data_IF_870537446882
#
_entry.id   IF_870537446882
#
_cell.length_a   1.000
_cell.length_b   1.000
_cell.length_c   1.000
_cell.angle_alpha   90.00
_cell.angle_beta   90.00
_cell.angle_gamma   90.00
#
_symmetry.space_group_name_H-M   'P 1'
#
loop_
_entity.id
_entity.type
_entity.pdbx_description
1 polymer ?
#
# COMPACT_ATOMS: atom_id res chain seq x y z
N UNK A 1 8.99 3.63 3.22
CA UNK A 1 9.18 2.63 2.25
C UNK A 1 9.71 3.40 1.06
N UNK A 2 10.45 2.65 0.59
CA UNK A 2 11.62 2.51 -0.67
C UNK A 2 11.25 1.75 -1.86
N UNK A 3 10.86 1.76 -3.19
CA UNK A 3 11.00 3.58 -3.62
C UNK A 3 9.25 3.61 -3.16
N UNK A 4 8.98 5.21 -2.32
CA UNK A 4 8.43 5.97 -2.00
C UNK A 4 6.95 5.61 -3.13
N UNK A 5 5.79 5.55 -2.44
CA UNK A 5 4.51 5.07 -3.23
C UNK A 5 3.79 6.53 -3.52
N UNK A 6 4.17 6.58 -5.03
CA UNK A 6 3.27 7.91 -5.66
C UNK A 6 2.27 7.86 -6.29
N UNK A 7 1.21 8.37 -6.73
CA UNK A 7 -0.04 8.37 -7.25
C UNK A 7 -0.92 9.57 -8.17
N UNK A 8 -0.65 9.80 -9.53
CA UNK A 8 -1.20 10.82 -10.00
C UNK A 8 -3.19 10.37 -10.19
N UNK A 9 -4.28 10.71 -10.38
CA UNK A 9 -5.74 10.98 -10.47
C UNK A 9 -6.13 11.09 -11.66
N UNK A 10 -7.28 10.31 -12.50
CA UNK A 10 -7.74 10.72 -13.61
C UNK A 10 -9.25 10.59 -13.36
N UNK A 11 -9.60 11.41 -14.34
CA UNK A 11 -11.36 11.02 -14.22
C UNK A 11 -11.97 11.07 -12.73
N UNK A 12 -11.24 11.70 -12.30
CA UNK A 12 -12.28 12.38 -11.25
C UNK A 12 -13.42 13.33 -11.23
N UNK A 13 -14.78 13.50 -10.56
CA UNK A 13 -15.28 14.47 -10.45
C UNK A 13 -14.69 15.85 -9.53
N UNK A 14 -14.65 16.99 -10.30
CA UNK A 14 -13.82 18.33 -10.06
C UNK A 14 -14.58 18.49 -8.54
N UNK A 15 -15.92 18.88 -8.36
CA UNK A 15 -16.59 19.55 -7.23
C UNK A 15 -16.22 18.28 -5.66
N UNK A 16 -16.65 16.92 -6.04
CA UNK A 16 -16.28 15.77 -5.38
C UNK A 16 -15.15 15.93 -4.00
N UNK A 17 -15.77 16.05 -2.70
CA UNK A 17 -14.79 15.44 -1.82
C UNK A 17 -14.10 13.54 -2.34
N UNK A 18 -12.85 13.46 -1.80
CA UNK A 18 -12.50 12.22 -1.60
C UNK A 18 -10.99 11.83 -0.50
N UNK A 19 -11.17 11.16 -0.19
CA UNK A 19 -10.21 10.40 0.84
C UNK A 19 -9.13 9.64 -0.05
N UNK A 20 -8.03 9.57 -0.04
CA UNK A 20 -6.88 8.84 -0.38
C UNK A 20 -6.17 8.41 0.83
N UNK A 21 -6.53 6.87 0.23
CA UNK A 21 -6.02 6.02 1.52
C UNK A 21 -5.22 4.72 1.03
N UNK A 22 -3.95 4.37 2.05
CA UNK A 22 -3.07 3.31 1.36
C UNK A 22 -3.09 2.12 2.10
N UNK A 23 -3.47 0.69 1.57
CA UNK A 23 -3.78 -0.29 2.42
C UNK A 23 -2.38 -0.95 1.94
N UNK A 24 -2.04 -2.09 2.83
CA UNK A 24 -1.01 -3.02 2.57
C UNK A 24 -1.68 -4.84 2.74
N UNK A 25 -1.65 -5.45 1.86
CA UNK A 25 -2.52 -6.61 1.55
C UNK A 25 -1.71 -7.82 1.52
N UNK A 26 -1.86 -9.31 1.84
CA UNK A 26 -1.00 -9.61 1.50
C UNK A 26 -0.90 -10.18 -0.10
N UNK A 27 -0.11 -11.04 -0.58
CA UNK A 27 -0.25 -11.46 -2.10
C UNK A 27 -0.67 -12.41 -2.20
N UNK A 28 -0.20 -13.77 -1.17
CA UNK A 28 -0.86 -14.46 -0.93
C UNK A 28 -0.45 -15.55 0.33
N UNK A 29 -1.07 -16.19 0.38
CA UNK A 29 -0.99 -17.07 1.96
C UNK A 29 -0.05 -17.66 2.11
N UNK A 30 1.48 -17.43 1.97
CA UNK A 30 2.59 -18.21 1.90
C UNK A 30 3.71 -17.94 2.13
N UNK A 31 4.81 -18.53 3.21
CA UNK A 31 5.77 -17.88 4.35
C UNK A 31 6.69 -18.21 2.97
N UNK A 32 7.46 -16.89 2.92
CA UNK A 32 8.60 -17.38 2.19
C UNK A 32 10.14 -17.72 3.05
N UNK A 33 11.44 -18.33 2.37
CA UNK A 33 12.26 -18.10 3.05
C UNK A 33 13.41 -18.11 1.38
N UNK A 34 14.58 -17.03 1.86
CA UNK A 34 15.45 -16.93 1.08
C UNK A 34 16.32 -17.79 0.89
N UNK A 35 16.89 -18.58 -0.49
CA UNK A 35 17.57 -19.41 -0.64
C UNK A 35 19.07 -19.16 -0.79
N UNK A 36 19.95 -18.58 -0.02
CA UNK A 36 21.56 -18.20 -0.78
C UNK A 36 22.17 -18.65 -1.67
N UNK A 37 22.24 -20.16 -1.49
CA UNK A 37 22.89 -20.90 -2.37
C UNK A 37 22.26 -20.88 -3.97
N UNK A 38 20.97 -20.69 -4.00
CA UNK A 38 20.22 -20.21 -5.13
C UNK A 38 19.76 -18.82 -5.36
N UNK A 39 20.20 -18.23 -5.10
CA UNK A 39 19.58 -16.40 -4.90
C UNK A 39 18.49 -16.39 -5.38
N UNK A 40 17.34 -17.26 -4.54
CA UNK A 40 16.02 -17.44 -4.87
C UNK A 40 14.80 -17.82 -3.35
N UNK A 41 13.68 -17.23 -3.91
CA UNK A 41 12.63 -17.16 -2.91
C UNK A 41 12.33 -18.50 -3.11
N UNK A 42 11.97 -19.40 -1.28
CA UNK A 42 10.97 -20.32 -1.93
C UNK A 42 10.67 -20.66 -0.33
N UNK A 43 9.36 -21.39 -0.81
CA UNK A 43 7.99 -21.64 -0.44
C UNK A 43 8.33 -22.55 0.98
N UNK A 44 8.33 -21.65 2.24
CA UNK A 44 8.18 -22.37 3.64
C UNK A 44 7.37 -22.93 4.14
N UNK A 45 6.26 -22.49 4.05
CA UNK A 45 4.74 -23.29 4.39
C UNK A 45 3.57 -22.24 4.39
N UNK A 46 2.39 -22.14 5.20
CA UNK A 46 1.78 -21.73 4.87
C UNK A 46 2.09 -19.75 6.28
N UNK A 47 1.44 -18.56 5.17
CA UNK A 47 2.07 -17.46 6.14
C UNK A 47 1.22 -17.59 7.51
N UNK A 48 1.84 -16.62 8.01
CA UNK A 48 0.89 -16.39 9.79
C UNK A 48 -0.64 -15.88 9.14
N UNK A 49 -1.34 -15.81 10.17
CA UNK A 49 -2.56 -15.02 10.29
C UNK A 49 -2.57 -13.46 9.76
N UNK A 50 -3.32 -12.81 9.05
CA UNK A 50 -2.83 -11.75 8.54
C UNK A 50 -3.01 -11.07 9.86
N UNK A 51 -2.24 -9.66 10.54
CA UNK A 51 -2.42 -8.72 11.58
C UNK A 51 -4.12 -7.92 10.81
N UNK A 52 -4.60 -7.31 11.97
CA UNK A 52 -6.13 -6.66 11.71
C UNK A 52 -5.58 -5.59 10.85
N UNK A 53 -6.57 -5.49 10.26
CA UNK A 53 -6.99 -4.37 9.06
C UNK A 53 -6.91 -3.07 9.09
N UNK A 54 -5.74 -2.32 8.73
CA UNK A 54 -4.96 -0.71 8.90
C UNK A 54 -4.85 -0.55 7.12
N UNK A 55 -5.66 0.49 7.62
CA UNK A 55 -5.51 2.13 6.27
C UNK A 55 -5.02 2.59 6.68
N UNK A 56 -3.73 3.29 5.91
CA UNK A 56 -3.22 4.19 5.84
C UNK A 56 -4.19 5.76 5.08
N UNK A 57 -4.66 6.72 6.14
CA UNK A 57 -5.08 7.74 5.58
C UNK A 57 -4.45 8.72 5.37
N UNK A 58 -4.46 9.44 3.75
CA UNK A 58 -3.05 10.20 3.74
C UNK A 58 -3.62 11.76 4.64
N UNK A 59 -2.56 12.11 4.83
CA UNK A 59 -3.12 13.12 6.40
C UNK A 59 -3.50 14.15 5.70
N UNK A 60 -3.30 14.60 4.37
CA UNK A 60 -4.14 16.31 3.81
C UNK A 60 -5.12 15.16 2.99
N UNK A 61 -5.86 14.29 3.66
CA UNK A 61 -7.45 14.16 2.97
C UNK A 61 -8.39 14.91 3.76
N UNK A 62 -9.31 15.48 3.20
CA UNK A 62 -10.10 15.04 2.40
C UNK A 62 -9.52 16.39 0.98
N UNK A 63 -9.45 15.73 -0.40
CA UNK A 63 -8.83 16.16 -0.86
C UNK A 63 -10.07 16.88 -1.80
N UNK A 64 -10.34 17.75 -2.82
CA UNK A 64 -11.22 17.74 -4.41
C UNK A 64 -10.70 17.18 -5.37
N UNK A 65 -11.34 16.68 -6.19
CA UNK A 65 -11.16 16.08 -7.31
C UNK A 65 -10.07 16.53 -8.43
N UNK A 66 -10.09 18.24 -8.26
CA UNK A 66 -9.12 18.97 -9.26
C UNK A 66 -8.38 18.70 -8.29
N UNK A 67 -7.94 19.21 -7.18
CA UNK A 67 -6.23 19.06 -6.40
C UNK A 67 -5.99 17.73 -6.53
N UNK A 68 -6.71 16.65 -6.74
CA UNK A 68 -6.43 15.17 -7.10
C UNK A 68 -5.77 15.06 -8.49
N UNK A 69 -6.20 15.62 -9.48
CA UNK A 69 -5.66 15.95 -10.87
C UNK A 69 -4.49 16.44 -11.23
N UNK A 70 -4.34 17.57 -10.24
CA UNK A 70 -3.38 18.36 -10.53
C UNK A 70 -2.16 18.31 -9.75
N UNK A 71 -1.97 16.93 -9.21
CA UNK A 71 -0.61 17.04 -8.03
C UNK A 71 -0.52 15.42 -8.19
N UNK A 72 0.62 15.10 -7.53
CA UNK A 72 0.97 13.53 -7.54
C UNK A 72 0.74 13.72 -6.07
N UNK A 73 0.19 12.70 -5.56
CA UNK A 73 0.09 12.16 -4.14
C UNK A 73 0.76 11.57 -3.68
N UNK A 74 1.90 11.76 -2.46
CA UNK A 74 3.24 10.50 -1.89
C UNK A 74 3.00 10.69 -0.63
N UNK A 75 2.50 9.56 -0.41
CA UNK A 75 2.88 8.45 0.43
C UNK A 75 4.64 8.40 1.50
N UNK A 76 5.13 9.53 1.54
CA UNK A 76 6.66 9.62 2.43
C UNK A 76 6.61 8.97 3.58
N UNK A 77 5.47 9.91 4.06
CA UNK A 77 5.59 9.25 5.66
C UNK A 77 5.12 8.72 6.59
N UNK A 78 4.92 7.49 5.44
CA UNK A 78 4.60 6.15 5.27
C UNK A 78 5.32 5.41 6.05
N UNK A 79 4.98 4.93 7.33
CA UNK A 79 6.25 3.81 7.89
C UNK A 79 5.73 2.50 7.72
N UNK A 80 6.71 1.37 7.40
CA UNK A 80 6.19 0.21 7.92
C UNK A 80 6.69 -0.48 9.30
N UNK A 81 5.61 -1.20 9.77
CA UNK A 81 6.00 -1.94 11.08
C UNK A 81 5.42 -3.58 11.41
N UNK A 82 6.49 -4.45 11.68
CA UNK A 82 5.83 -5.67 12.50
C UNK A 82 5.84 -5.94 13.80
N UNK A 83 5.83 -4.32 14.85
CA UNK A 83 5.37 -4.96 15.94
C UNK A 83 3.85 -4.87 16.16
N UNK A 84 3.57 -6.14 16.84
CA UNK A 84 1.81 -5.96 16.44
C UNK A 84 0.97 -5.25 17.14
N UNK A 85 2.11 -4.68 18.24
CA UNK A 85 1.34 -3.64 19.78
C UNK A 85 1.32 -2.11 19.28
N UNK A 86 1.73 -2.04 17.41
CA UNK A 86 2.13 -0.35 17.29
C UNK A 86 1.13 0.25 17.22
N UNK A 87 0.96 1.46 18.49
CA UNK A 87 -0.05 2.43 18.43
C UNK A 87 -0.01 3.37 17.59
N UNK A 88 1.05 3.15 16.66
CA UNK A 88 1.39 5.12 16.16
C UNK A 88 0.62 4.59 14.40
N UNK A 89 -0.21 3.96 14.61
CA UNK A 89 -0.68 3.68 12.91
C UNK A 89 -0.12 3.60 12.04
N UNK A 90 1.21 2.84 12.57
CA UNK A 90 2.11 2.34 11.28
C UNK A 90 1.56 1.38 10.37
N UNK A 91 1.78 1.04 9.03
CA UNK A 91 1.31 0.06 8.07
C UNK A 91 1.78 -1.00 8.44
N UNK A 92 1.31 -2.32 7.97
CA UNK A 92 1.69 -3.60 8.39
C UNK A 92 2.30 -4.09 6.87
N UNK A 93 3.87 -4.69 7.08
CA UNK A 93 4.18 -5.41 5.84
C UNK A 93 3.44 -6.64 4.86
N UNK A 94 3.11 -5.80 3.62
CA UNK A 94 2.81 -6.50 2.74
C UNK A 94 2.87 -5.72 1.55
N UNK A 95 1.79 -6.35 0.71
CA UNK A 95 1.68 -5.76 -0.65
C UNK A 95 0.57 -4.40 -1.13
N UNK A 96 1.08 -3.49 -1.51
CA UNK A 96 0.73 -2.22 -1.89
C UNK A 96 -0.82 -1.28 -2.51
N UNK A 97 -1.64 -1.07 -1.95
CA UNK A 97 -3.19 -0.87 -2.67
C UNK A 97 -3.15 0.57 -2.12
N UNK A 98 -3.46 1.33 -3.31
CA UNK A 98 -4.21 2.33 -3.51
C UNK A 98 -5.75 2.45 -3.34
N UNK A 99 -6.43 3.27 -2.92
CA UNK A 99 -7.75 3.41 -2.69
C UNK A 99 -8.03 4.84 -2.62
N UNK A 100 -9.17 5.23 -3.22
CA UNK A 100 -9.92 6.26 -3.25
C UNK A 100 -11.34 6.61 -2.95
N UNK A 101 -11.83 6.72 -1.75
CA UNK A 101 -13.04 6.55 -0.91
C UNK A 101 -13.99 8.24 -1.12
N UNK A 102 -15.39 8.05 -1.27
CA UNK A 102 -15.99 9.08 -1.21
C UNK A 102 -17.06 8.40 -0.49
N UNK A 103 -17.68 9.43 0.06
CA UNK A 103 -18.95 9.47 1.08
C UNK A 103 -19.57 8.05 1.56
N UNK A 104 -20.06 7.26 0.20
CA UNK A 104 -20.35 6.06 -0.18
C UNK A 104 -19.77 5.23 -0.81
N UNK A 105 -18.79 4.91 -1.22
CA UNK A 105 -18.41 4.25 -2.33
C UNK A 105 -16.65 4.36 -2.19
N UNK A 106 -16.02 3.13 -1.68
CA UNK A 106 -14.22 3.27 -2.18
C UNK A 106 -14.23 2.39 -3.39
N UNK A 107 -13.28 2.84 -3.96
CA UNK A 107 -12.65 2.13 -5.39
C UNK A 107 -11.21 2.42 -5.58
N UNK A 108 -10.88 0.72 -5.40
CA UNK A 108 -9.52 0.37 -5.74
C UNK A 108 -9.08 1.02 -7.33
N UNK A 109 -7.85 1.92 -7.06
CA UNK A 109 -7.38 2.44 -8.07
C UNK A 109 -6.04 1.89 -8.74
N UNK A 110 -5.15 1.50 -7.67
CA UNK A 110 -3.84 1.00 -8.22
C UNK A 110 -3.83 -0.12 -7.53
N UNK A 111 -2.98 -1.38 -7.82
CA UNK A 111 -2.45 -1.99 -6.72
C UNK A 111 -0.90 -2.31 -7.19
N UNK A 112 0.04 -1.60 -6.66
CA UNK A 112 1.52 -1.82 -6.15
C UNK A 112 2.09 -2.64 -6.50
N UNK A 113 2.53 -3.75 -6.97
CA UNK A 113 3.16 -5.07 -6.70
C UNK A 113 4.66 -4.65 -7.12
N UNK A 114 5.60 -4.71 -6.02
CA UNK A 114 6.97 -4.13 -6.02
C UNK A 114 7.30 -5.81 -6.67
N UNK A 115 7.91 -5.58 -7.98
CA UNK A 115 8.43 -6.36 -8.20
C UNK A 115 9.98 -7.38 -7.22
N UNK A 116 9.71 -8.50 -7.31
CA UNK A 116 10.53 -9.71 -6.45
C UNK A 116 11.92 -9.24 -7.48
N UNK A 117 12.72 -8.87 -6.77
CA UNK A 117 13.71 -8.68 -7.24
C UNK A 117 14.59 -9.82 -8.04
N UNK A 118 13.89 -10.76 -8.71
CA UNK A 118 15.37 -11.56 -9.35
C UNK A 118 16.17 -10.73 -9.77
N UNK A 119 17.50 -10.77 -10.26
CA UNK A 119 18.08 -10.44 -10.70
C UNK A 119 19.04 -8.90 -10.52
N UNK A 120 19.70 -8.76 -9.49
CA UNK A 120 21.48 -8.73 -9.44
C UNK A 120 22.21 -9.76 -9.64
N UNK A 121 23.10 -9.96 -10.78
CA UNK A 121 24.17 -10.59 -11.48
C UNK A 121 25.12 -10.85 -10.21
#
# INVERSE_FOLDING_TARGET
MFPTVRASFVGLKSEQRYSVLLDIVPVDNKRYRYAYHRSSWLVAGKADPPPPYRLYAHPDSPYTGDQLKKQIVSFEKVKLTNNEMDKHGHARLAVTTLLVSRPKHTRKIATIFYPRNETLR
#
